data_IF_516397079667
#
_entry.id   IF_516397079667
#
_cell.length_a   1.000
_cell.length_b   1.000
_cell.length_c   1.000
_cell.angle_alpha   90.00
_cell.angle_beta   90.00
_cell.angle_gamma   90.00
#
_symmetry.space_group_name_H-M   'P 1'
#
loop_
_entity.id
_entity.type
_entity.pdbx_description
1 polymer ?
#
# COMPACT_ATOMS: atom_id res chain seq x y z
N UNK A 1 -5.89 12.59 -15.04
CA UNK A 1 -5.45 11.34 -13.94
C UNK A 1 -4.80 12.13 -13.12
N UNK A 2 -4.39 11.97 -11.75
CA UNK A 2 -3.75 12.29 -10.70
C UNK A 2 -2.38 11.49 -10.40
N UNK A 3 -1.49 11.89 -10.76
CA UNK A 3 -0.15 11.53 -10.75
C UNK A 3 0.55 11.38 -9.15
N UNK A 4 0.90 10.10 -8.75
CA UNK A 4 1.59 10.11 -7.14
C UNK A 4 3.12 9.59 -7.45
N UNK A 5 3.55 10.12 -6.08
CA UNK A 5 4.96 9.89 -6.27
C UNK A 5 5.18 8.29 -5.69
N UNK A 6 5.96 7.66 -6.26
CA UNK A 6 6.08 6.30 -6.29
C UNK A 6 7.91 6.11 -5.07
N UNK A 7 8.03 6.20 -3.90
CA UNK A 7 8.61 6.46 -3.16
C UNK A 7 9.06 4.61 -2.05
N UNK A 8 10.49 3.95 -2.38
CA UNK A 8 10.80 3.06 -1.93
C UNK A 8 11.62 3.19 -0.71
N UNK A 9 11.14 2.98 0.38
CA UNK A 9 11.77 3.03 1.57
C UNK A 9 13.53 2.07 2.04
N UNK A 10 14.42 3.01 1.75
CA UNK A 10 15.88 2.70 2.01
C UNK A 10 16.07 2.06 3.30
N UNK A 11 15.60 2.48 4.41
CA UNK A 11 16.03 1.46 5.32
C UNK A 11 14.74 1.34 6.32
N UNK A 12 14.78 0.00 6.76
CA UNK A 12 13.90 -0.09 7.93
C UNK A 12 13.98 -0.59 9.52
N UNK A 13 14.46 0.85 9.82
CA UNK A 13 15.01 0.90 11.07
C UNK A 13 14.09 1.28 12.16
N UNK A 14 12.80 1.69 11.47
CA UNK A 14 12.23 1.39 12.42
C UNK A 14 10.24 0.86 12.33
N UNK A 15 9.66 0.62 13.40
CA UNK A 15 8.24 -0.30 13.08
C UNK A 15 7.53 0.79 12.46
N UNK A 16 6.50 0.37 11.43
CA UNK A 16 5.62 0.56 10.42
C UNK A 16 5.49 2.00 10.97
N UNK A 17 4.86 2.40 11.84
CA UNK A 17 4.09 3.43 12.70
C UNK A 17 4.90 4.93 12.61
N UNK A 18 6.61 4.46 12.46
CA UNK A 18 7.65 5.85 12.52
C UNK A 18 7.87 5.12 11.24
N UNK A 19 7.41 4.60 10.54
CA UNK A 19 8.25 4.06 8.90
C UNK A 19 8.46 5.99 8.41
N UNK A 20 7.86 7.12 8.54
CA UNK A 20 8.18 8.20 7.98
C UNK A 20 9.31 8.96 8.72
N UNK A 21 10.07 8.02 9.47
CA UNK A 21 11.56 8.33 9.88
C UNK A 21 12.31 7.88 9.33
N UNK A 22 12.40 6.97 8.26
CA UNK A 22 13.20 5.79 7.84
C UNK A 22 14.07 7.00 6.48
N UNK A 23 15.11 6.71 5.93
CA UNK A 23 15.22 7.05 4.19
C UNK A 23 14.17 6.65 3.16
N UNK A 24 13.95 7.47 2.87
CA UNK A 24 12.84 7.47 1.28
C UNK A 24 13.57 8.01 -0.14
N UNK A 25 13.65 7.31 -1.19
CA UNK A 25 13.77 7.39 -2.29
C UNK A 25 12.93 7.54 -2.91
N UNK A 26 12.58 8.57 -3.80
CA UNK A 26 11.91 8.59 -4.96
C UNK A 26 12.62 7.83 -6.45
N UNK A 27 11.43 6.73 -6.95
CA UNK A 27 12.03 6.10 -7.71
C UNK A 27 11.29 6.05 -8.88
N UNK A 28 9.90 7.31 -9.17
CA UNK A 28 9.23 7.26 -10.13
C UNK A 28 7.93 8.07 -10.06
N UNK A 29 6.87 7.58 -11.16
CA UNK A 29 5.25 8.29 -10.17
C UNK A 29 5.08 7.13 -10.95
N UNK A 30 3.05 6.78 -10.40
CA UNK A 30 2.22 5.87 -10.59
C UNK A 30 0.84 6.92 -10.61
N UNK A 31 0.01 6.61 -11.85
CA UNK A 31 -1.44 6.55 -11.65
C UNK A 31 -2.15 5.60 -11.87
N UNK A 32 -3.42 5.71 -10.81
CA UNK A 32 -4.74 5.01 -11.01
C UNK A 32 -5.41 4.98 -12.08
N UNK A 33 -5.22 4.00 -12.79
CA UNK A 33 -5.83 3.82 -14.49
C UNK A 33 -7.55 3.42 -13.57
N UNK A 34 -7.78 2.16 -13.03
CA UNK A 34 -9.25 1.96 -12.40
C UNK A 34 -8.66 1.99 -10.70
N UNK A 35 -9.58 2.68 -10.03
CA UNK A 35 -9.52 3.09 -8.60
C UNK A 35 -10.95 1.78 -8.58
N UNK A 36 -10.14 0.79 -7.57
CA UNK A 36 -10.92 -0.43 -7.84
C UNK A 36 -12.38 -0.60 -6.56
N UNK A 37 -12.67 -1.83 -7.48
CA UNK A 37 -13.73 -2.34 -6.88
C UNK A 37 -13.58 -2.95 -5.62
N UNK A 38 -14.16 -2.44 -4.48
CA UNK A 38 -14.27 -2.92 -3.28
C UNK A 38 -14.78 -3.89 -3.52
N UNK A 39 -13.77 -5.38 -2.81
CA UNK A 39 -14.87 -6.90 -2.35
C UNK A 39 -15.13 -6.40 -0.93
N UNK A 40 -16.15 -6.17 -0.95
CA UNK A 40 -16.30 -6.43 0.74
C UNK A 40 -16.54 -8.05 1.33
N UNK A 41 -15.67 -8.50 1.87
CA UNK A 41 -16.04 -9.82 2.54
C UNK A 41 -16.93 -10.09 3.23
N UNK A 42 -17.52 -9.68 3.66
CA UNK A 42 -18.51 -9.14 4.90
C UNK A 42 -19.36 -8.07 4.82
N UNK A 43 -20.46 -7.58 4.11
CA UNK A 43 -21.39 -6.26 4.42
C UNK A 43 -22.05 -5.35 5.38
N UNK A 44 -21.77 -6.97 6.65
CA UNK A 44 -22.83 -6.40 7.65
C UNK A 44 -21.71 -6.24 9.00
N UNK A 45 -20.67 -6.14 9.10
CA UNK A 45 -19.58 -5.85 9.98
C UNK A 45 -18.37 -4.39 9.28
N UNK A 46 -18.55 -3.44 10.43
CA UNK A 46 -17.15 -2.41 10.14
C UNK A 46 -15.69 -2.93 10.43
N UNK A 47 -15.88 -3.61 10.97
CA UNK A 47 -14.83 -4.24 11.77
C UNK A 47 -14.31 -5.31 10.65
N UNK A 48 -15.03 -5.80 9.41
CA UNK A 48 -14.25 -7.23 8.97
C UNK A 48 -13.20 -6.29 7.90
N UNK A 49 -12.57 -7.07 7.47
CA UNK A 49 -11.28 -6.68 6.39
C UNK A 49 -11.59 -6.55 5.39
N UNK A 50 -11.35 -5.71 4.47
CA UNK A 50 -11.72 -4.94 3.12
C UNK A 50 -10.74 -5.27 2.06
N UNK A 51 -10.85 -5.53 1.07
CA UNK A 51 -10.18 -5.82 0.02
C UNK A 51 -10.55 -4.80 -0.92
N UNK A 52 -9.67 -4.21 -1.54
CA UNK A 52 -9.25 -2.86 -2.66
C UNK A 52 -8.29 -3.22 -4.20
N UNK A 53 -9.14 -3.54 -4.80
CA UNK A 53 -7.88 -3.80 -6.10
C UNK A 53 -8.04 -2.76 -7.02
N UNK A 54 -6.99 -2.00 -7.19
CA UNK A 54 -6.46 -0.74 -7.95
C UNK A 54 -5.84 -1.61 -9.15
N UNK A 55 -5.86 -0.86 -10.63
CA UNK A 55 -4.82 -0.85 -11.63
C UNK A 55 -4.12 0.49 -11.70
N UNK A 56 -2.95 -0.02 -11.83
CA UNK A 56 -1.77 1.50 -11.32
C UNK A 56 -0.70 1.00 -13.01
N UNK A 57 -0.82 2.47 -13.49
CA UNK A 57 0.18 2.29 -14.32
C UNK A 57 1.09 3.11 -13.93
N UNK A 58 2.75 2.79 -13.75
CA UNK A 58 3.86 3.17 -13.12
C UNK A 58 4.88 3.32 -14.66
N UNK A 59 5.60 4.91 -14.06
CA UNK A 59 6.49 5.29 -14.87
C UNK A 59 7.74 5.63 -13.88
N UNK A 60 8.76 4.44 -14.41
CA UNK A 60 10.01 4.10 -13.54
C UNK A 60 10.91 3.56 -14.34
N UNK A 61 11.99 3.75 -14.55
CA UNK A 61 13.43 3.22 -14.94
C UNK A 61 13.75 2.04 -14.19
N UNK A 62 13.27 1.64 -13.19
CA UNK A 62 13.92 0.91 -12.31
C UNK A 62 13.18 -0.68 -12.25
N UNK A 63 13.75 -1.83 -11.92
CA UNK A 63 13.76 -3.24 -11.85
C UNK A 63 11.78 -3.21 -11.21
N UNK A 64 11.05 -4.34 -12.00
CA UNK A 64 9.85 -4.69 -11.20
C UNK A 64 9.60 -4.94 -10.04
N UNK A 65 10.88 -5.82 -9.44
CA UNK A 65 11.20 -5.74 -7.70
C UNK A 65 10.97 -4.93 -7.31
N UNK A 66 12.04 -3.69 -7.65
CA UNK A 66 12.00 -2.19 -6.99
C UNK A 66 10.45 -1.76 -7.00
N UNK A 67 10.01 -1.44 -7.77
CA UNK A 67 8.64 -1.30 -8.39
C UNK A 67 7.44 -2.14 -7.80
N UNK A 68 7.85 -3.49 -7.42
CA UNK A 68 7.21 -4.01 -6.37
C UNK A 68 6.88 -3.74 -5.18
N UNK A 69 8.57 -3.76 -4.77
CA UNK A 69 8.79 -2.73 -3.53
C UNK A 69 7.75 -1.49 -3.05
N UNK A 70 8.59 -0.52 -4.05
CA UNK A 70 8.22 0.91 -3.53
C UNK A 70 6.50 0.79 -3.39
N UNK A 71 5.65 0.26 -4.38
CA UNK A 71 3.89 0.46 -4.51
C UNK A 71 3.66 -0.16 -3.06
N UNK A 72 4.29 -1.42 -2.31
CA UNK A 72 4.14 -1.88 -1.37
C UNK A 72 4.41 -1.13 -0.22
N UNK A 73 5.73 -0.23 0.23
CA UNK A 73 5.56 0.23 1.00
C UNK A 73 5.09 1.44 1.17
N UNK A 74 4.36 2.21 -0.10
CA UNK A 74 4.01 3.47 -0.10
C UNK A 74 2.63 2.96 0.73
N UNK A 75 1.94 2.14 -0.41
CA UNK A 75 0.62 1.87 0.13
C UNK A 75 0.05 1.26 1.90
N UNK A 76 1.66 0.11 1.96
CA UNK A 76 1.39 -0.30 3.45
C UNK A 76 1.22 0.47 4.49
N UNK A 77 0.32 0.76 5.88
CA UNK A 77 0.76 1.37 6.75
C UNK A 77 0.32 0.61 8.27
N UNK A 78 0.27 0.67 8.81
CA UNK A 78 0.30 -0.12 10.35
C UNK A 78 -0.49 1.03 10.89
N UNK A 79 -1.81 0.06 11.45
CA UNK A 79 -2.89 0.75 12.42
C UNK A 79 -1.60 1.26 13.81
N UNK A 80 -1.62 2.67 14.74
CA UNK A 80 -1.56 3.12 15.65
C UNK A 80 -0.13 2.27 16.09
N UNK A 81 0.62 3.14 16.80
CA UNK A 81 2.07 2.86 17.85
C UNK A 81 1.83 3.50 19.41
N UNK A 82 0.12 2.91 19.83
CA UNK A 82 0.15 3.53 21.36
C UNK A 82 0.47 2.65 22.09
N UNK A 83 1.09 2.80 23.29
CA UNK A 83 1.28 1.91 24.63
C UNK A 83 -0.17 0.80 24.99
N UNK A 84 -1.35 0.91 24.20
CA UNK A 84 -2.35 0.26 24.60
C UNK A 84 -3.07 -0.48 23.66
N UNK A 85 -3.25 -1.38 23.68
CA UNK A 85 -4.30 -2.18 22.61
C UNK A 85 -5.47 -1.24 22.01
N UNK A 86 -5.37 -0.92 21.32
CA UNK A 86 -6.16 0.45 20.30
C UNK A 86 -7.32 -0.86 20.02
N UNK A 87 -7.88 -2.13 20.41
CA UNK A 87 -9.00 -2.41 19.36
C UNK A 87 -9.57 -1.51 18.85
N UNK A 88 -8.88 -1.51 17.26
CA UNK A 88 -9.80 -0.94 15.85
C UNK A 88 -8.87 -0.15 15.35
N UNK A 89 -7.49 -0.06 15.94
CA UNK A 89 -7.04 0.61 14.52
C UNK A 89 -6.58 -0.30 13.58
N UNK A 90 -6.99 0.26 12.32
CA UNK A 90 -6.98 -0.09 11.09
C UNK A 90 -5.85 0.08 10.12
N UNK A 91 -5.16 -0.90 9.88
CA UNK A 91 -3.85 -1.32 8.99
C UNK A 91 -4.11 -1.54 8.27
N UNK A 92 -3.28 -1.23 7.10
CA UNK A 92 -3.28 -1.40 4.85
C UNK A 92 -2.30 -2.23 4.88
N UNK A 93 -2.54 -3.64 4.43
CA UNK A 93 -2.08 -4.83 4.10
C UNK A 93 -1.48 -3.93 2.46
N UNK A 94 -0.29 -3.83 1.78
CA UNK A 94 -0.86 -3.68 0.24
C UNK A 94 0.33 -4.99 -0.27
N UNK A 95 -0.04 -5.47 -2.02
CA UNK A 95 0.47 -6.36 -2.20
C UNK A 95 0.52 -6.00 -4.11
N UNK A 96 1.65 -6.21 -4.44
CA UNK A 96 1.64 -5.89 -6.13
C UNK A 96 2.14 -6.72 -6.90
N UNK A 97 1.29 -6.71 -7.89
CA UNK A 97 1.91 -7.69 -9.00
C UNK A 97 1.48 -7.19 -10.75
N UNK A 98 2.59 -7.68 -11.50
CA UNK A 98 2.62 -6.76 -12.07
C UNK A 98 1.96 -7.65 -13.17
N UNK A 99 1.14 -7.29 -13.96
CA UNK A 99 0.24 -7.74 -14.96
C UNK A 99 0.41 -7.64 -16.35
N UNK A 100 1.67 -6.66 -17.15
CA UNK A 100 2.13 -6.24 -18.20
C UNK A 100 2.92 -4.86 -17.60
N UNK A 101 4.37 -5.10 -18.56
CA UNK A 101 5.16 -3.79 -18.82
C UNK A 101 5.02 -2.79 -17.40
N UNK A 102 4.04 -1.64 -17.70
CA UNK A 102 4.19 -0.11 -16.69
C UNK A 102 2.58 -0.61 -16.00
N UNK A 103 1.92 -1.69 -16.27
CA UNK A 103 0.83 -1.98 -15.99
C UNK A 103 0.85 -3.10 -14.56
N UNK A 104 0.19 -2.65 -13.29
CA UNK A 104 0.39 -3.45 -11.94
C UNK A 104 -1.18 -3.33 -11.55
N UNK A 105 -1.36 -4.97 -10.86
CA UNK A 105 -2.26 -4.86 -9.81
C UNK A 105 -1.98 -4.46 -8.18
N UNK A 106 -2.63 -3.24 -7.51
CA UNK A 106 -2.35 -2.91 -6.35
C UNK A 106 -3.63 -3.99 -5.58
N UNK A 107 -3.33 -4.91 -5.01
CA UNK A 107 -4.22 -5.15 -3.79
C UNK A 107 -4.27 -4.37 -2.64
N UNK A 108 -4.80 -3.28 -1.54
CA UNK A 108 -5.15 -3.19 -0.75
C UNK A 108 -5.50 -4.39 0.44
N UNK A 109 -5.34 -5.07 1.04
CA UNK A 109 -5.90 -5.05 2.05
C UNK A 109 -6.26 -4.49 3.42
N UNK A 110 -7.46 -4.11 4.13
CA UNK A 110 -7.60 -3.10 4.98
C UNK A 110 -8.23 -4.27 6.30
N UNK A 111 -7.81 -4.73 7.57
CA UNK A 111 -8.08 -4.97 8.26
C UNK A 111 -7.81 -4.07 10.05
N UNK A 112 -8.47 -4.57 10.91
CA UNK A 112 -8.46 -4.07 12.31
C UNK A 112 -7.44 -5.27 13.01
N UNK A 113 -6.59 -4.53 14.09
CA UNK A 113 -6.16 -5.55 14.95
C UNK A 113 -6.95 -5.78 16.52
N UNK A 114 -7.17 -6.71 16.53
CA UNK A 114 -8.05 -7.47 17.96
C UNK A 114 -7.35 -8.21 18.82
#
# INVERSE_FOLDING_TARGET
MTEHLLELRETHSYVGSYAHLDSWIEIGTYVFEIQGQTVHTNDEDPCDPTEAKHMVRVTSDQPADKIKEALIDTHSRHGCAHEWDCCGCRSFAADAEQIKDDLWMLTITSSRNY
#
